data_IF_041391073040
#
_entry.id   IF_041391073040
#
_cell.length_a   1.000
_cell.length_b   1.000
_cell.length_c   1.000
_cell.angle_alpha   90.00
_cell.angle_beta   90.00
_cell.angle_gamma   90.00
#
_symmetry.space_group_name_H-M   'P 1'
#
loop_
_entity.id
_entity.type
_entity.pdbx_description
1 polymer ?
#
# COMPACT_ATOMS: atom_id res chain seq x y z
N UNK A 1 -16.46 -36.78 -2.39
CA UNK A 1 -16.35 -35.63 -1.81
C UNK A 1 -15.75 -34.78 -1.05
N UNK A 2 -14.71 -34.93 -0.30
CA UNK A 2 -14.39 -34.09 0.27
C UNK A 2 -12.81 -33.47 -0.51
N UNK A 3 -12.49 -34.29 -1.74
CA UNK A 3 -11.72 -33.36 -2.74
C UNK A 3 -12.26 -32.81 -3.50
N UNK A 4 -13.60 -32.49 -3.77
CA UNK A 4 -14.44 -31.36 -4.65
C UNK A 4 -14.38 -30.49 -3.98
N UNK A 5 -14.65 -30.39 -2.59
CA UNK A 5 -14.59 -28.91 -1.84
C UNK A 5 -13.41 -28.07 -1.64
N UNK A 6 -12.14 -28.95 -1.74
CA UNK A 6 -10.79 -28.49 -1.10
C UNK A 6 -10.62 -28.22 -3.11
N UNK A 7 -11.05 -28.39 -4.21
CA UNK A 7 -10.73 -27.76 -5.15
C UNK A 7 -11.31 -25.93 -5.89
N UNK A 8 -12.75 -26.48 -5.49
CA UNK A 8 -13.81 -25.44 -5.12
C UNK A 8 -12.94 -24.25 -3.91
N UNK A 9 -12.80 -24.35 -3.10
CA UNK A 9 -11.97 -23.01 -1.98
C UNK A 9 -10.95 -23.14 -2.85
N UNK A 10 -10.24 -23.88 -3.59
CA UNK A 10 -8.89 -23.19 -4.00
C UNK A 10 -9.18 -22.20 -5.16
N UNK A 11 -10.24 -22.99 -5.82
CA UNK A 11 -10.69 -21.78 -6.66
C UNK A 11 -11.63 -20.80 -6.78
N UNK A 12 -12.01 -20.29 -5.49
CA UNK A 12 -12.49 -19.36 -4.98
C UNK A 12 -11.36 -18.13 -4.71
N UNK A 13 -10.55 -19.03 -3.84
CA UNK A 13 -9.37 -17.89 -3.66
C UNK A 13 -8.58 -17.26 -4.51
N UNK A 14 -8.55 -17.62 -5.72
CA UNK A 14 -7.83 -17.65 -7.21
C UNK A 14 -8.22 -16.06 -7.37
N UNK A 15 -9.70 -15.69 -7.18
CA UNK A 15 -10.36 -14.36 -7.76
C UNK A 15 -9.74 -13.37 -6.91
N UNK A 16 -8.70 -13.77 -5.84
CA UNK A 16 -8.02 -12.37 -5.13
C UNK A 16 -6.66 -11.92 -5.92
N UNK A 17 -6.52 -12.17 -7.04
CA UNK A 17 -5.05 -11.57 -7.82
C UNK A 17 -5.97 -11.11 -9.04
N UNK A 18 -7.24 -10.35 -8.70
CA UNK A 18 -7.99 -9.35 -9.91
C UNK A 18 -7.25 -7.96 -10.35
N UNK A 19 -6.07 -8.47 -10.80
CA UNK A 19 -5.47 -7.22 -11.63
C UNK A 19 -6.62 -6.75 -12.54
N UNK A 20 -6.82 -5.49 -11.86
CA UNK A 20 -7.63 -4.50 -12.69
C UNK A 20 -7.18 -2.79 -13.13
N UNK A 21 -6.98 -3.06 -14.58
CA UNK A 21 -6.63 -1.99 -15.16
C UNK A 21 -7.63 -0.37 -15.39
N UNK A 22 -8.16 -0.54 -14.34
CA UNK A 22 -9.25 0.52 -13.65
C UNK A 22 -9.13 1.23 -12.85
N UNK A 23 -8.87 2.78 -12.57
CA UNK A 23 -8.55 3.24 -11.51
C UNK A 23 -9.71 3.03 -10.04
N UNK A 24 -8.80 3.01 -9.24
CA UNK A 24 -9.10 2.23 -7.92
C UNK A 24 -10.16 3.63 -7.40
N UNK A 25 -11.05 3.04 -7.17
CA UNK A 25 -12.88 3.59 -7.17
C UNK A 25 -12.56 4.15 -5.39
N UNK A 26 -11.86 3.16 -4.80
CA UNK A 26 -11.79 3.95 -3.46
C UNK A 26 -10.73 4.48 -3.05
N UNK A 27 -10.08 5.03 -3.68
CA UNK A 27 -9.11 6.49 -3.83
C UNK A 27 -9.17 7.63 -5.03
N UNK A 28 -10.15 7.24 -6.30
CA UNK A 28 -10.41 7.86 -7.25
C UNK A 28 -11.87 8.00 -7.02
N UNK A 29 -12.71 8.60 -6.73
CA UNK A 29 -13.83 9.01 -7.18
C UNK A 29 -14.06 9.25 -8.91
N UNK A 30 -15.19 8.46 -9.05
CA UNK A 30 -15.60 8.57 -11.28
C UNK A 30 -15.89 10.13 -11.00
N UNK A 31 -15.70 10.88 -10.45
CA UNK A 31 -15.57 12.74 -10.52
C UNK A 31 -14.18 13.32 -10.32
N UNK A 32 -13.36 12.36 -10.77
CA UNK A 32 -11.74 12.92 -10.96
C UNK A 32 -11.49 12.53 -12.30
N UNK A 33 -11.17 14.09 -12.93
CA UNK A 33 -10.62 14.18 -14.30
C UNK A 33 -9.31 13.08 -14.56
N UNK A 34 -9.13 11.98 -15.26
CA UNK A 34 -8.43 11.39 -15.57
C UNK A 34 -7.68 11.92 -16.76
N UNK A 35 -6.28 11.94 -17.02
CA UNK A 35 -5.57 12.33 -17.44
C UNK A 35 -5.94 11.10 -18.99
N UNK A 36 -6.23 11.34 -20.27
CA UNK A 36 -6.37 10.01 -21.59
C UNK A 36 -5.60 9.04 -21.10
N UNK A 37 -4.38 10.13 -21.18
CA UNK A 37 -3.17 8.76 -21.14
C UNK A 37 -3.12 8.12 -19.51
N UNK A 38 -3.24 8.44 -18.77
CA UNK A 38 -3.23 7.99 -17.27
C UNK A 38 -3.62 6.46 -17.00
N UNK A 39 -2.51 5.69 -16.63
CA UNK A 39 -2.29 4.34 -16.37
C UNK A 39 -2.55 3.66 -15.23
N UNK A 40 -3.35 3.11 -14.90
CA UNK A 40 -4.01 2.77 -13.48
C UNK A 40 -3.54 1.35 -13.07
N UNK A 41 -2.56 0.88 -12.35
CA UNK A 41 -2.17 -0.53 -11.97
C UNK A 41 -2.57 -0.84 -10.89
N UNK A 42 -3.75 -1.74 -10.56
CA UNK A 42 -3.83 -2.20 -9.01
C UNK A 42 -3.78 -3.76 -8.93
N UNK A 43 -2.72 -4.23 -8.09
CA UNK A 43 -2.48 -5.41 -7.70
C UNK A 43 -2.67 -5.50 -5.86
N UNK A 44 -3.89 -6.55 -6.23
CA UNK A 44 -4.39 -7.01 -4.57
C UNK A 44 -3.94 -8.32 -4.36
N UNK A 45 -3.14 -7.82 -3.21
CA UNK A 45 -2.48 -9.53 -2.70
C UNK A 45 -2.96 -9.38 -1.23
N UNK A 46 -3.69 -10.91 -1.30
CA UNK A 46 -3.35 -11.02 0.20
C UNK A 46 -2.40 -11.83 0.66
N UNK A 47 -2.31 -11.28 2.22
CA UNK A 47 -0.78 -11.68 2.76
C UNK A 47 -0.35 -13.23 3.21
N UNK A 48 -1.39 -13.97 3.04
CA UNK A 48 -1.26 -15.38 2.82
C UNK A 48 -0.31 -16.01 1.50
N UNK A 49 -0.38 -15.59 0.79
CA UNK A 49 0.15 -15.80 -0.61
C UNK A 49 1.69 -15.19 -1.00
N UNK A 50 1.78 -13.80 -0.61
CA UNK A 50 2.69 -13.02 -0.42
C UNK A 50 4.11 -13.10 0.71
N UNK A 51 3.25 -13.20 2.17
CA UNK A 51 4.26 -13.79 3.22
C UNK A 51 5.12 -14.23 2.99
N UNK A 52 5.20 -15.75 2.16
CA UNK A 52 6.71 -16.76 2.68
C UNK A 52 7.83 -15.74 1.93
N UNK A 53 6.94 -15.00 0.56
CA UNK A 53 8.74 -14.47 -0.18
C UNK A 53 9.16 -13.11 0.62
N UNK A 54 7.99 -11.87 1.28
CA UNK A 54 8.49 -11.01 1.88
C UNK A 54 9.30 -11.50 3.05
N UNK A 55 9.14 -12.14 3.83
CA UNK A 55 9.61 -12.76 4.87
C UNK A 55 10.63 -13.33 4.46
N UNK A 56 11.07 -14.07 3.61
CA UNK A 56 12.57 -14.29 3.07
C UNK A 56 13.70 -13.80 2.91
N UNK A 57 13.06 -12.29 2.33
CA UNK A 57 13.67 -11.24 1.44
C UNK A 57 14.16 -10.33 2.97
N UNK A 58 13.23 -10.10 3.91
CA UNK A 58 13.16 -9.39 4.94
C UNK A 58 14.54 -10.01 5.75
N UNK A 59 14.62 -11.50 5.98
CA UNK A 59 15.90 -12.43 6.36
C UNK A 59 16.83 -11.89 5.71
N UNK A 60 16.85 -11.81 4.60
CA UNK A 60 18.21 -11.94 3.79
C UNK A 60 18.58 -10.36 3.34
N UNK A 61 17.71 -9.46 3.65
CA UNK A 61 18.28 -7.87 4.41
C UNK A 61 18.78 -7.30 5.23
N UNK A 62 18.45 -8.25 6.47
CA UNK A 62 19.39 -7.84 7.54
C UNK A 62 18.21 -7.34 8.12
N UNK A 63 17.00 -7.27 7.97
CA UNK A 63 15.81 -6.26 8.38
C UNK A 63 15.58 -6.43 9.87
N UNK A 64 15.05 -5.87 10.36
CA UNK A 64 14.96 -5.79 11.91
C UNK A 64 13.80 -6.64 12.37
N UNK A 65 13.78 -7.19 13.48
CA UNK A 65 12.61 -7.77 13.75
C UNK A 65 11.55 -7.46 14.26
N UNK A 66 11.19 -5.81 14.11
CA UNK A 66 10.42 -5.00 14.15
C UNK A 66 9.74 -4.92 13.05
N UNK A 67 10.10 -4.52 12.01
CA UNK A 67 9.37 -4.93 10.23
C UNK A 67 9.03 -6.27 10.33
N UNK A 68 9.73 -7.17 10.86
CA UNK A 68 9.06 -8.75 11.09
C UNK A 68 7.80 -8.58 11.85
N UNK A 69 7.57 -8.15 12.73
CA UNK A 69 6.56 -8.28 13.50
C UNK A 69 5.17 -7.42 12.92
N UNK A 70 5.54 -6.70 11.96
CA UNK A 70 4.77 -5.29 11.23
C UNK A 70 4.63 -5.98 10.30
N UNK A 71 5.53 -6.83 9.70
CA UNK A 71 4.66 -7.77 8.56
C UNK A 71 3.71 -9.13 9.27
N UNK A 72 3.67 -9.29 10.08
CA UNK A 72 2.69 -9.93 10.75
C UNK A 72 1.40 -9.60 10.85
N UNK A 73 0.76 -8.58 11.33
CA UNK A 73 -0.10 -7.46 11.12
C UNK A 73 -0.73 -7.35 10.64
N UNK A 74 -0.13 -6.98 8.93
CA UNK A 74 -0.84 -6.84 7.87
C UNK A 74 -1.18 -8.12 7.57
N UNK A 75 -2.64 -7.92 6.87
CA UNK A 75 -3.44 -9.04 6.21
C UNK A 75 -3.66 -8.64 4.50
N UNK A 76 -3.41 -8.05 4.18
CA UNK A 76 -4.20 -7.20 2.37
C UNK A 76 -2.74 -6.10 2.25
N UNK A 77 -2.60 -6.34 1.03
CA UNK A 77 -1.88 -5.38 0.77
C UNK A 77 -2.43 -4.87 -0.61
N UNK A 78 -2.50 -3.51 -0.80
CA UNK A 78 -2.62 -3.17 -2.02
C UNK A 78 -1.94 -2.07 -2.82
N UNK A 79 -1.27 -2.52 -4.12
CA UNK A 79 -0.80 -1.96 -4.77
C UNK A 79 -1.24 -0.71 -5.69
N UNK A 80 -1.44 0.52 -6.23
CA UNK A 80 -1.77 0.77 -6.96
C UNK A 80 -1.01 1.98 -7.65
N UNK A 81 -0.07 1.67 -8.79
CA UNK A 81 0.52 2.52 -9.46
C UNK A 81 -0.35 3.23 -10.54
N UNK A 82 0.23 4.82 -10.51
CA UNK A 82 -0.74 5.63 -11.33
C UNK A 82 0.81 6.26 -12.36
N UNK A 83 0.73 6.23 -13.73
CA UNK A 83 1.50 6.63 -14.58
C UNK A 83 0.89 8.02 -15.29
N UNK A 84 1.78 8.64 -15.80
CA UNK A 84 1.10 10.29 -16.58
C UNK A 84 0.38 10.77 -15.24
N UNK A 85 0.35 10.68 -13.78
CA UNK A 85 -0.30 11.78 -12.88
C UNK A 85 -0.46 13.16 -13.60
N UNK A 86 -1.51 13.78 -13.40
CA UNK A 86 -1.49 15.11 -13.77
C UNK A 86 -1.27 15.73 -11.70
N UNK A 87 -1.31 17.50 -12.22
CA UNK A 87 -1.22 18.12 -10.81
C UNK A 87 -2.76 17.82 -9.84
N UNK A 88 -3.77 18.06 -10.91
CA UNK A 88 -5.30 17.50 -10.77
C UNK A 88 -5.46 16.59 -10.51
N UNK A 89 -5.00 15.21 -10.72
CA UNK A 89 -4.97 13.99 -10.17
C UNK A 89 -4.39 14.07 -8.99
N UNK A 90 -2.99 14.59 -8.39
CA UNK A 90 -2.76 14.77 -6.99
C UNK A 90 -3.81 15.10 -5.90
N UNK A 91 -3.92 16.46 -6.59
CA UNK A 91 -5.21 17.31 -5.79
C UNK A 91 -6.35 16.31 -5.42
N UNK A 92 -6.80 15.86 -6.27
CA UNK A 92 -8.42 14.68 -5.92
C UNK A 92 -8.14 14.15 -5.25
N UNK A 93 -6.87 12.96 -5.79
CA UNK A 93 -6.12 11.92 -4.06
C UNK A 93 -6.36 12.71 -3.16
N UNK A 94 -5.21 13.89 -2.89
CA UNK A 94 -5.13 14.35 -1.54
C UNK A 94 -6.63 14.64 -0.46
N UNK A 95 -7.27 15.13 -1.35
CA UNK A 95 -8.75 15.18 -1.26
C UNK A 95 -9.53 14.51 -0.61
N UNK A 96 -9.87 13.19 -1.24
CA UNK A 96 -10.23 12.01 -1.31
C UNK A 96 -9.48 11.02 0.08
N UNK A 97 -8.26 11.50 0.06
CA UNK A 97 -7.76 10.75 1.53
C UNK A 97 -8.08 11.65 2.99
N UNK A 98 -7.99 12.77 2.83
CA UNK A 98 -8.79 13.39 3.59
C UNK A 98 -9.99 13.23 4.08
N UNK A 99 -10.93 12.93 3.19
CA UNK A 99 -12.10 12.88 3.46
C UNK A 99 -12.72 11.02 3.64
N UNK A 100 -11.52 10.19 3.77
CA UNK A 100 -11.42 9.30 4.70
C UNK A 100 -11.03 9.12 5.66
N UNK A 101 -10.36 10.47 6.45
CA UNK A 101 -10.25 10.50 7.34
C UNK A 101 -8.99 9.63 8.01
N UNK A 102 -7.78 9.88 6.53
CA UNK A 102 -6.10 9.73 6.79
C UNK A 102 -5.93 10.71 7.26
N UNK A 103 -4.93 10.40 7.77
CA UNK A 103 -4.20 11.70 8.93
C UNK A 103 -2.64 10.99 8.59
N UNK A 104 -2.27 12.19 8.35
CA UNK A 104 -0.23 12.38 7.74
C UNK A 104 0.03 11.94 9.54
N UNK A 105 0.90 11.30 9.12
CA UNK A 105 1.61 10.67 10.17
C UNK A 105 3.48 11.23 10.07
N UNK A 106 3.59 10.35 8.74
CA UNK A 106 5.05 10.77 8.53
C UNK A 106 5.33 11.14 7.11
N UNK A 107 6.24 12.09 7.08
CA UNK A 107 6.61 12.32 5.32
C UNK A 107 8.28 12.74 5.11
N UNK A 108 8.50 12.03 4.17
CA UNK A 108 10.16 11.38 4.22
C UNK A 108 10.20 12.27 2.42
N UNK A 109 10.97 12.86 2.41
CA UNK A 109 12.14 13.67 1.14
C UNK A 109 13.15 12.87 0.74
N UNK A 110 13.34 12.73 -0.60
CA UNK A 110 14.34 12.34 -0.73
C UNK A 110 14.35 12.50 -2.11
N UNK A 111 15.37 12.77 -3.30
CA UNK A 111 15.90 13.23 -4.76
C UNK A 111 14.70 13.19 -5.35
N UNK A 112 13.16 14.15 -5.40
CA UNK A 112 12.64 14.70 -5.96
C UNK A 112 11.70 13.60 -5.86
N UNK A 113 11.44 12.44 -4.79
CA UNK A 113 10.56 11.99 -4.05
C UNK A 113 9.57 12.10 -2.88
N UNK A 114 8.84 11.89 -2.56
CA UNK A 114 7.72 12.74 -1.56
C UNK A 114 7.37 10.96 -1.04
N UNK A 115 7.91 10.86 0.04
CA UNK A 115 7.05 9.59 0.65
C UNK A 115 6.25 10.26 1.84
N UNK A 116 4.92 9.96 1.86
CA UNK A 116 3.89 10.05 2.68
C UNK A 116 3.17 8.69 3.39
N UNK A 117 3.70 8.65 4.56
CA UNK A 117 2.79 7.87 5.84
C UNK A 117 1.34 8.22 6.20
N UNK A 118 0.13 7.71 5.83
CA UNK A 118 -0.72 8.24 6.44
C UNK A 118 -1.46 7.10 6.92
N UNK A 119 -2.02 7.24 8.45
CA UNK A 119 -2.81 6.66 9.22
C UNK A 119 -4.12 6.73 9.30
N UNK A 120 -5.05 5.28 9.17
CA UNK A 120 -6.30 5.37 9.19
C UNK A 120 -6.88 4.78 10.42
N UNK A 121 -7.89 5.53 11.21
CA UNK A 121 -8.19 5.13 12.62
C UNK A 121 -9.48 4.72 12.23
N UNK A 122 -10.09 3.72 13.51
CA UNK A 122 -11.61 3.38 13.63
C UNK A 122 -11.38 2.95 15.45
N UNK A 123 -11.67 4.13 15.74
CA UNK A 123 -12.19 3.89 17.60
C UNK A 123 -10.69 3.78 17.91
N UNK A 124 -9.93 3.48 19.27
CA UNK A 124 -8.75 3.70 19.66
C UNK A 124 -7.72 2.72 18.81
N UNK A 125 -8.08 1.99 17.51
CA UNK A 125 -7.00 1.01 16.73
C UNK A 125 -6.52 1.74 15.54
N UNK A 126 -5.26 1.62 14.68
CA UNK A 126 -5.07 2.04 13.42
C UNK A 126 -5.39 0.82 12.68
N UNK A 127 -6.26 0.64 11.67
CA UNK A 127 -6.85 -0.25 10.70
C UNK A 127 -6.35 -0.19 9.24
N UNK A 128 -6.00 0.89 9.09
CA UNK A 128 -4.89 1.07 7.27
C UNK A 128 -3.95 1.93 8.06
N UNK A 129 -2.49 1.80 6.87
CA UNK A 129 -1.90 2.42 7.15
C UNK A 129 -1.50 2.62 5.31
N UNK A 130 -1.58 3.95 4.75
CA UNK A 130 -0.74 4.26 3.23
C UNK A 130 0.03 5.03 3.61
N UNK A 131 0.78 4.51 1.91
CA UNK A 131 2.20 4.97 1.75
C UNK A 131 2.40 5.42 0.32
N UNK A 132 2.42 6.16 0.28
CA UNK A 132 2.18 7.12 -0.81
C UNK A 132 3.57 7.82 -1.32
N UNK A 133 3.84 7.15 -2.72
CA UNK A 133 5.09 7.49 -3.27
C UNK A 133 4.94 8.52 -4.07
N UNK A 134 4.94 9.87 -4.39
CA UNK A 134 4.78 10.93 -5.38
C UNK A 134 6.39 11.23 -6.00
N UNK A 135 6.16 10.53 -7.35
CA UNK A 135 7.08 11.26 -8.50
C UNK A 135 6.83 12.34 -9.28
N UNK A 136 7.81 13.03 -10.42
CA UNK A 136 7.14 13.77 -11.31
C UNK A 136 6.21 13.44 -12.47
N UNK A 137 6.19 11.98 -12.63
CA UNK A 137 5.23 11.23 -13.57
C UNK A 137 4.29 10.73 -13.15
N UNK A 138 4.78 9.28 -12.04
CA UNK A 138 4.59 8.38 -11.47
C UNK A 138 3.58 8.51 -9.85
N UNK A 139 2.96 8.11 -9.40
CA UNK A 139 2.45 7.83 -7.51
C UNK A 139 1.89 6.29 -7.89
N UNK A 140 2.29 5.84 -6.69
CA UNK A 140 2.60 4.60 -6.27
C UNK A 140 2.46 4.88 -4.81
N UNK A 141 0.57 3.80 -4.68
CA UNK A 141 -0.09 3.89 -3.34
C UNK A 141 0.46 2.31 -2.86
N UNK A 142 0.04 2.35 -1.92
CA UNK A 142 0.25 0.77 -1.12
C UNK A 142 -0.72 1.18 0.38
N UNK A 143 -1.65 0.50 0.03
CA UNK A 143 -2.48 0.50 1.15
C UNK A 143 -2.64 -0.85 1.85
N UNK A 144 -2.14 -0.52 2.99
CA UNK A 144 -1.95 -1.37 4.17
C UNK A 144 -3.17 -2.38 5.15
N UNK A 145 -3.71 -3.62 4.80
CA UNK A 145 -4.92 -3.46 6.49
C UNK A 145 -4.42 -4.47 6.94
N UNK A 146 -4.69 -3.69 8.07
CA UNK A 146 -4.16 -4.88 9.39
C UNK A 146 -4.87 -3.91 10.57
N UNK A 147 -4.11 -4.13 11.76
CA UNK A 147 -3.67 -3.56 13.14
C UNK A 147 -2.66 -3.64 13.24
N UNK A 148 -2.35 -1.94 13.57
CA UNK A 148 -1.47 -1.08 13.89
C UNK A 148 -0.80 -0.67 15.30
N UNK A 149 -0.18 -0.08 15.74
CA UNK A 149 0.26 0.54 17.01
C UNK A 149 1.23 1.53 16.17
N UNK A 150 1.53 2.36 16.73
CA UNK A 150 2.32 4.10 16.59
C UNK A 150 3.54 3.38 16.75
N UNK A 151 4.07 2.31 17.31
CA UNK A 151 5.63 2.11 17.29
C UNK A 151 5.54 1.75 15.46
N UNK A 152 4.94 0.28 15.28
CA UNK A 152 4.56 0.14 13.59
C UNK A 152 4.86 1.28 12.76
N UNK A 153 4.00 2.39 13.08
CA UNK A 153 4.72 3.73 12.10
C UNK A 153 6.06 3.94 12.04
N UNK A 154 6.65 3.79 13.45
CA UNK A 154 7.90 3.97 13.37
C UNK A 154 8.80 3.40 12.94
N UNK A 155 8.01 2.07 13.37
CA UNK A 155 9.27 1.10 12.34
C UNK A 155 9.41 1.18 10.83
N UNK A 156 8.10 1.40 10.46
CA UNK A 156 8.08 1.79 8.73
C UNK A 156 8.83 2.54 8.21
N UNK A 157 8.64 4.08 9.25
CA UNK A 157 9.33 5.04 8.65
C UNK A 157 10.81 5.23 8.90
N UNK A 158 11.24 4.52 9.92
CA UNK A 158 13.16 4.10 10.36
C UNK A 158 13.20 3.01 8.81
N UNK A 159 12.11 2.00 8.48
CA UNK A 159 13.11 1.44 7.33
C UNK A 159 12.50 2.11 6.15
N UNK A 160 11.94 2.75 6.09
CA UNK A 160 12.00 3.66 4.84
C UNK A 160 13.25 4.58 4.98
N UNK A 161 13.72 5.44 5.85
CA UNK A 161 15.15 5.87 5.91
C UNK A 161 15.96 5.38 6.19
N UNK A 162 16.14 4.20 6.20
CA UNK A 162 17.40 3.57 6.27
C UNK A 162 17.85 2.62 5.14
N UNK A 163 16.71 2.53 4.20
CA UNK A 163 16.62 2.26 3.06
C UNK A 163 17.35 2.77 1.97
N UNK A 164 17.34 4.25 2.27
CA UNK A 164 18.52 5.42 1.72
C UNK A 164 19.54 5.40 1.73
N UNK A 165 19.98 4.95 3.02
CA UNK A 165 21.30 4.80 3.22
C UNK A 165 21.93 3.54 2.26
N UNK A 166 21.85 2.78 2.17
CA UNK A 166 22.45 1.38 1.81
C UNK A 166 22.40 1.95 0.21
N UNK A 167 21.81 2.72 -0.73
CA UNK A 167 21.74 3.29 -1.67
C UNK A 167 22.90 4.10 -2.49
N UNK A 168 23.75 4.47 -1.49
CA UNK A 168 24.96 4.96 -1.80
C UNK A 168 26.23 4.10 -2.13
#
# INVERSE_FOLDING_TARGET
MKKAIIIAVAAFSLQSCLMSGRPNREFMPASVVVAPEAKFTTLNMPMFAVRPFINKQLKQDGDSEQLVRLMKKIKKVRITTVENSSPAMRQAFDTELKKQQFQDWVTVNSEGQKINILAQQRGEQIRKLLIAVNSEDQIVYIDLKGKFTVDDISALANATENRKKNKK
#
